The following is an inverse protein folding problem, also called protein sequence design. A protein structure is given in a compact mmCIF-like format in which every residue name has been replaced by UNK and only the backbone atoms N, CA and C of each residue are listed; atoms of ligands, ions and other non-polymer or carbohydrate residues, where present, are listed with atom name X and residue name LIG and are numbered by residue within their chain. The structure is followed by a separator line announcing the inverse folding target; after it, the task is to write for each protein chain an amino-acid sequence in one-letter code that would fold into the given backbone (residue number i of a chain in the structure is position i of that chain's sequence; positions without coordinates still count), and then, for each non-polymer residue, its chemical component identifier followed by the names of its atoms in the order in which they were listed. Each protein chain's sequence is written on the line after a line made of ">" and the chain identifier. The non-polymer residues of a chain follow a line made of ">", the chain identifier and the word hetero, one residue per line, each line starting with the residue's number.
data_IF_470466040841
#
_entry.id   IF_470466040841
#
_cell.length_a   1.000
_cell.length_b   1.000
_cell.length_c   1.000
_cell.angle_alpha   90.00
_cell.angle_beta   90.00
_cell.angle_gamma   90.00
#
_symmetry.space_group_name_H-M   'P 1'
#
loop_
_entity.id
_entity.type
_entity.pdbx_description
1 polymer ?
#
# COMPACT_ATOMS: atom_id res chain seq x y z
N UNK A 1 -0.82 -9.80 13.02
CA UNK A 1 -1.82 -9.33 13.43
C UNK A 1 -2.80 -8.14 12.30
N UNK A 2 -1.75 -7.02 11.73
CA UNK A 2 -1.82 -6.18 11.15
C UNK A 2 -2.48 -6.62 9.76
N UNK A 3 -2.01 -7.75 9.17
CA UNK A 3 -2.93 -8.12 7.87
C UNK A 3 -4.57 -8.33 8.51
N UNK A 4 -4.93 -9.33 9.19
CA UNK A 4 -6.21 -9.71 10.18
C UNK A 4 -6.78 -8.05 9.95
N UNK A 5 -6.86 -7.17 10.40
CA UNK A 5 -7.62 -5.82 10.47
C UNK A 5 -7.78 -5.23 8.78
N UNK A 6 -7.14 -5.60 8.41
CA UNK A 6 -7.30 -4.57 7.34
C UNK A 6 -8.41 -5.79 5.89
N UNK A 7 -8.20 -7.10 6.30
CA UNK A 7 -9.34 -7.77 5.32
C UNK A 7 -10.32 -8.13 6.13
N UNK A 8 -10.62 -7.74 7.06
CA UNK A 8 -11.80 -8.28 8.02
C UNK A 8 -13.55 -7.68 7.61
N UNK A 9 -12.85 -6.89 6.57
CA UNK A 9 -14.65 -6.44 5.80
C UNK A 9 -14.92 -7.30 4.60
N UNK A 10 -16.25 -7.53 4.95
CA UNK A 10 -17.08 -8.48 4.48
C UNK A 10 -17.40 -8.46 3.47
N UNK A 11 -16.95 -6.81 2.70
CA UNK A 11 -17.05 -6.24 1.36
C UNK A 11 -15.72 -6.35 0.92
N UNK A 12 -15.47 -6.90 -0.21
CA UNK A 12 -14.04 -7.18 -1.17
C UNK A 12 -13.96 -6.12 -1.57
N UNK A 13 -14.86 -5.58 -2.45
CA UNK A 13 -14.80 -3.82 -3.00
C UNK A 13 -14.99 -2.92 -1.95
N UNK A 14 -14.03 -1.88 -2.43
CA UNK A 14 -14.26 -0.47 -1.46
C UNK A 14 -14.25 0.33 -2.51
N UNK A 15 -15.30 1.38 -2.00
CA UNK A 15 -16.02 2.36 -2.72
C UNK A 15 -14.72 3.45 -2.99
N UNK A 16 -13.95 3.55 -1.79
CA UNK A 16 -12.40 4.61 -1.96
C UNK A 16 -11.05 4.15 -2.09
N UNK A 17 -9.95 4.28 -2.33
CA UNK A 17 -9.14 4.08 -1.43
C UNK A 17 -8.65 4.60 -0.64
N UNK A 18 -8.02 4.03 0.08
CA UNK A 18 -7.56 4.96 2.00
C UNK A 18 -6.14 4.91 2.10
N UNK A 19 -5.70 5.80 2.67
CA UNK A 19 -4.42 6.51 3.20
C UNK A 19 -4.31 6.04 4.71
N UNK A 20 -3.23 5.26 5.43
CA UNK A 20 -2.96 5.49 6.57
C UNK A 20 -1.50 5.88 6.99
N UNK A 21 -1.13 6.14 8.38
CA UNK A 21 0.30 6.01 8.72
C UNK A 21 0.25 5.32 9.74
N UNK A 22 1.34 4.82 9.94
CA UNK A 22 1.35 3.75 10.58
C UNK A 22 3.26 4.05 11.76
N UNK A 23 2.54 4.13 13.40
CA UNK A 23 3.59 4.81 14.15
C UNK A 23 3.90 3.13 14.71
N UNK A 24 5.20 2.67 14.85
CA UNK A 24 5.20 2.22 15.96
C UNK A 24 5.88 2.32 17.65
N UNK A 25 4.96 1.80 18.54
CA UNK A 25 4.85 2.40 19.39
C UNK A 25 6.01 1.28 20.39
N UNK A 26 7.13 1.92 20.67
CA UNK A 26 7.44 1.32 22.07
C UNK A 26 7.43 1.90 23.17
N UNK A 27 6.34 1.20 24.26
CA UNK A 27 6.27 2.52 25.57
C UNK A 27 7.32 2.27 26.44
N UNK A 28 8.57 1.68 26.22
CA UNK A 28 9.13 1.71 26.96
C UNK A 28 10.64 1.86 26.73
N UNK A 29 10.90 2.13 25.43
CA UNK A 29 12.07 2.71 24.59
C UNK A 29 13.16 1.37 24.63
N UNK A 30 12.45 0.19 25.01
CA UNK A 30 13.25 -0.59 25.22
C UNK A 30 13.10 -1.85 23.73
N UNK A 31 13.86 -2.19 22.66
CA UNK A 31 13.54 -3.01 21.48
C UNK A 31 13.23 -3.98 21.97
N UNK A 32 12.09 -4.27 22.50
CA UNK A 32 12.11 -5.42 22.93
C UNK A 32 11.34 -6.12 22.16
N UNK A 33 11.83 -7.59 21.47
CA UNK A 33 11.43 -8.54 20.15
C UNK A 33 9.99 -9.15 20.22
N UNK A 34 9.16 -8.60 20.91
CA UNK A 34 7.94 -9.71 21.25
C UNK A 34 6.35 -8.79 20.91
N UNK A 35 6.50 -7.84 21.32
CA UNK A 35 5.48 -6.67 21.42
C UNK A 35 5.11 -5.89 21.51
N UNK A 36 5.59 -4.91 20.36
CA UNK A 36 5.65 -3.37 19.45
C UNK A 36 4.20 -3.26 19.01
N UNK A 37 3.58 -2.67 19.64
CA UNK A 37 2.08 -2.34 19.22
C UNK A 37 2.27 -1.05 18.29
N UNK A 38 1.87 -1.30 17.13
CA UNK A 38 1.31 -0.04 15.60
C UNK A 38 -0.18 0.52 16.20
N UNK A 39 0.37 1.78 16.08
CA UNK A 39 -0.78 2.85 15.56
C UNK A 39 -1.39 3.14 14.38
N UNK A 40 -2.45 2.68 14.04
CA UNK A 40 -2.41 2.78 12.53
C UNK A 40 -3.57 4.16 12.44
N UNK A 41 -3.28 5.18 12.09
CA UNK A 41 -4.01 6.34 11.87
C UNK A 41 -4.52 6.62 10.53
N UNK A 42 -5.53 7.13 10.30
CA UNK A 42 -6.57 7.37 8.90
C UNK A 42 -6.26 8.44 8.97
N UNK A 43 -5.24 8.96 7.31
CA UNK A 43 -4.99 10.31 6.86
C UNK A 43 -5.91 10.70 5.87
N UNK A 44 -6.41 9.74 4.76
CA UNK A 44 -7.29 10.11 3.62
C UNK A 44 -7.91 9.36 2.96
N UNK A 45 -9.00 9.52 2.23
CA UNK A 45 -9.82 8.63 1.32
C UNK A 45 -10.00 9.03 0.05
N UNK A 46 -9.81 8.70 -1.15
CA UNK A 46 -9.98 9.57 -2.56
C UNK A 46 -10.88 8.03 -3.19
N UNK A 47 -11.49 8.49 -4.52
CA UNK A 47 -12.55 7.38 -5.16
C UNK A 47 -11.55 6.82 -6.35
N UNK A 48 -10.40 7.56 -6.66
CA UNK A 48 -9.23 7.67 -7.30
C UNK A 48 -7.81 7.11 -6.32
N UNK A 49 -6.94 5.95 -6.31
CA UNK A 49 -6.11 5.91 -5.63
C UNK A 49 -4.75 7.04 -5.76
N UNK A 50 -4.73 7.67 -7.49
CA UNK A 50 -3.80 8.27 -7.86
C UNK A 50 -4.04 9.48 -7.42
N UNK A 51 -4.90 9.95 -7.50
CA UNK A 51 -5.24 11.47 -6.48
C UNK A 51 -5.58 11.44 -5.26
N UNK A 52 -5.69 10.41 -4.77
CA UNK A 52 -5.26 9.71 -3.11
C UNK A 52 -3.80 10.51 -2.82
N UNK A 53 -2.80 10.00 -3.67
CA UNK A 53 -1.37 9.92 -3.41
C UNK A 53 -0.88 11.50 -4.03
N UNK A 54 -1.64 12.13 -5.14
CA UNK A 54 -1.03 13.72 -5.53
C UNK A 54 -1.64 14.32 -4.24
N UNK A 55 -2.63 14.45 -3.49
CA UNK A 55 -2.95 15.06 -2.32
C UNK A 55 -1.54 15.78 -1.62
N UNK A 56 -1.66 17.19 -1.34
CA UNK A 56 -0.63 17.11 -0.69
C UNK A 56 -0.92 17.32 0.49
N UNK A 57 0.14 15.83 1.22
CA UNK A 57 0.39 15.34 2.34
C UNK A 57 1.63 16.15 2.87
N UNK A 58 1.79 16.92 3.12
CA UNK A 58 3.40 17.68 3.88
C UNK A 58 3.64 16.20 4.71
N UNK A 59 4.80 15.89 4.16
CA UNK A 59 5.78 15.71 5.58
C UNK A 59 5.14 14.31 6.03
N UNK A 60 4.79 13.20 5.37
CA UNK A 60 3.81 11.93 6.04
C UNK A 60 5.30 11.27 6.39
N UNK A 61 6.36 10.66 5.66
CA UNK A 61 7.45 10.57 6.05
C UNK A 61 8.69 10.84 7.54
N UNK A 62 8.22 11.94 7.88
CA UNK A 62 8.38 12.56 9.13
C UNK A 62 7.62 12.66 10.25
N UNK A 63 6.18 12.36 9.87
CA UNK A 63 5.66 12.05 11.03
C UNK A 63 5.09 10.57 11.49
N UNK A 64 5.49 9.84 10.03
CA UNK A 64 4.98 7.89 10.60
C UNK A 64 5.66 7.40 10.26
N UNK A 65 6.14 6.36 10.87
CA UNK A 65 6.86 5.12 10.67
C UNK A 65 7.05 4.64 9.12
N UNK A 66 5.76 4.18 8.82
CA UNK A 66 5.41 3.82 7.50
C UNK A 66 4.30 4.63 7.24
N UNK A 67 3.74 4.42 6.11
CA UNK A 67 2.52 5.02 5.27
C UNK A 67 1.78 3.28 4.76
N UNK A 68 0.46 3.24 4.75
CA UNK A 68 -0.18 2.25 4.38
C UNK A 68 -1.35 2.81 3.04
N UNK A 69 -1.44 2.31 1.74
CA UNK A 69 -2.36 2.44 0.66
C UNK A 69 -3.28 1.46 0.81
N UNK A 70 -4.73 1.28 0.94
CA UNK A 70 -5.66 -0.15 0.80
C UNK A 70 -6.18 0.68 -0.36
N UNK A 71 -6.74 -0.07 -1.40
CA UNK A 71 -7.40 -0.25 -2.73
C UNK A 71 -7.70 -1.22 -3.44
N UNK A 72 -8.94 -1.14 -4.06
CA UNK A 72 -8.83 -2.71 -4.71
C UNK A 72 -8.70 -2.25 -6.51
N UNK A 73 -8.29 -3.06 -7.15
CA UNK A 73 -7.74 -3.28 -8.68
C UNK A 73 -7.67 -4.05 -9.26
N UNK A 74 -7.04 -4.40 -10.34
CA UNK A 74 -6.76 -5.83 -11.26
C UNK A 74 -5.43 -6.03 -11.58
N UNK A 75 -5.40 -7.59 -11.15
CA UNK A 75 -4.06 -8.39 -11.38
C UNK A 75 -4.00 -8.98 -12.74
N UNK A 76 -3.50 -8.68 -13.43
CA UNK A 76 -2.64 -9.84 -14.72
C UNK A 76 -1.69 -10.57 -14.11
N UNK A 77 -1.74 -11.39 -15.04
CA UNK A 77 -0.50 -12.62 -15.42
C UNK A 77 1.04 -11.64 -16.10
N UNK A 78 1.99 -11.53 -15.65
CA UNK A 78 2.93 -11.65 -16.51
C UNK A 78 3.69 -12.38 -17.21
N UNK A 79 3.31 -12.76 -17.97
CA UNK A 79 3.39 -13.74 -19.09
C UNK A 79 5.31 -13.22 -20.10
N UNK A 80 5.62 -13.38 -19.30
CA UNK A 80 6.87 -13.14 -20.25
C UNK A 80 7.10 -13.28 -21.75
N UNK A 81 6.28 -14.39 -22.54
CA UNK A 81 6.16 -15.11 -23.54
C UNK A 81 5.14 -14.30 -24.66
N UNK A 82 4.45 -13.67 -23.39
CA UNK A 82 3.18 -12.54 -24.50
C UNK A 82 3.26 -11.16 -24.02
N UNK A 83 4.41 -10.41 -24.19
CA UNK A 83 4.41 -8.58 -23.50
C UNK A 83 3.09 -8.14 -24.55
N UNK A 84 1.95 -8.30 -23.09
CA UNK A 84 1.01 -7.42 -23.44
C UNK A 84 1.28 -5.84 -23.10
N UNK A 85 1.03 -3.98 -23.67
CA UNK A 85 1.16 -3.59 -23.67
C UNK A 85 -0.25 -3.10 -22.91
N UNK A 86 -0.83 -4.23 -22.80
CA UNK A 86 -2.28 -4.47 -21.80
C UNK A 86 -2.19 -3.77 -20.58
N UNK A 87 -3.21 -2.50 -19.95
CA UNK A 87 -3.17 -2.70 -18.75
C UNK A 87 -3.98 -3.62 -18.07
N UNK A 88 -3.70 -4.06 -16.52
CA UNK A 88 -4.13 -4.82 -16.24
C UNK A 88 -5.31 -4.94 -16.03
N UNK A 89 -6.13 -3.77 -16.19
CA UNK A 89 -7.72 -3.46 -16.28
C UNK A 89 -8.12 -3.86 -17.34
N UNK A 90 -7.89 -4.42 -18.67
CA UNK A 90 -8.25 -4.62 -20.14
C UNK A 90 -7.57 -6.11 -19.90
N UNK A 91 -6.79 -6.90 -19.25
CA UNK A 91 -6.08 -8.01 -19.88
C UNK A 91 -7.46 -8.97 -19.17
N UNK A 92 -7.45 -9.87 -20.67
CA UNK A 92 -8.53 -11.26 -20.44
C UNK A 92 -8.26 -11.76 -19.47
N UNK A 93 -7.24 -12.74 -18.75
CA UNK A 93 -7.16 -13.26 -17.65
C UNK A 93 -6.94 -12.56 -16.38
N UNK A 94 -7.61 -11.35 -16.43
CA UNK A 94 -7.70 -10.27 -15.44
C UNK A 94 -8.57 -10.58 -13.90
N UNK A 95 -7.66 -10.56 -12.95
CA UNK A 95 -8.52 -10.85 -11.84
C UNK A 95 -8.77 -9.74 -11.04
N UNK A 96 -9.84 -9.78 -10.13
CA UNK A 96 -10.39 -8.35 -8.86
C UNK A 96 -9.19 -8.88 -7.95
N UNK A 97 -8.76 -7.59 -7.17
CA UNK A 97 -7.82 -7.70 -6.43
C UNK A 97 -8.23 -6.64 -5.15
N UNK A 98 -8.01 -6.92 -3.88
CA UNK A 98 -7.78 -6.09 -2.91
C UNK A 98 -6.28 -5.93 -2.75
N UNK A 99 -5.85 -4.47 -2.80
CA UNK A 99 -4.32 -4.48 -2.82
C UNK A 99 -4.04 -3.81 -1.62
N UNK A 100 -2.72 -4.21 -0.66
CA UNK A 100 -2.25 -3.27 0.33
C UNK A 100 -0.73 -3.12 0.06
N UNK A 101 -0.41 -1.69 -0.39
CA UNK A 101 0.84 -1.11 -0.15
C UNK A 101 1.80 -0.53 0.42
N UNK A 102 2.33 -0.82 1.38
CA UNK A 102 3.25 -0.20 2.37
C UNK A 102 4.44 0.08 2.18
N UNK A 103 5.29 1.35 2.43
CA UNK A 103 6.07 2.38 2.06
C UNK A 103 6.52 2.56 3.45
N UNK A 104 7.78 2.74 3.90
CA UNK A 104 8.60 2.90 4.67
C UNK A 104 10.26 3.42 4.15
N UNK A 105 11.07 3.58 5.08
CA UNK A 105 12.76 4.00 4.56
C UNK A 105 13.44 3.07 4.05
N UNK A 106 13.11 2.00 4.11
CA UNK A 106 13.30 0.69 3.33
C UNK A 106 13.08 0.08 2.23
N UNK A 107 12.02 0.66 1.79
CA UNK A 107 11.57 0.39 0.51
C UNK A 107 9.84 0.13 0.72
N UNK A 108 9.97 -0.72 -0.28
CA UNK A 108 8.07 -0.95 -1.19
C UNK A 108 7.62 -2.18 -0.66
N UNK A 109 6.72 -2.66 0.24
CA UNK A 109 5.95 -3.85 -0.11
C UNK A 109 4.17 -4.15 -0.66
N UNK A 110 4.10 -4.82 -0.77
CA UNK A 110 2.39 -4.87 -1.79
C UNK A 110 1.87 -6.39 -0.73
N UNK A 111 0.79 -6.86 -0.39
CA UNK A 111 -0.58 -7.38 -0.14
C UNK A 111 -1.61 -7.56 -0.85
N UNK A 112 -1.66 -9.03 -1.78
CA UNK A 112 -2.42 -9.36 -2.62
C UNK A 112 -3.75 -9.99 -1.91
N UNK A 113 -4.79 -9.68 -2.11
CA UNK A 113 -5.97 -10.54 -2.02
C UNK A 113 -6.75 -10.88 -2.93
N UNK A 114 -7.28 -12.14 -3.53
CA UNK A 114 -8.07 -12.26 -4.99
C UNK A 114 -9.10 -12.66 -4.29
N UNK A 115 -10.69 -11.77 -5.25
CA UNK A 115 -11.99 -12.15 -4.85
C UNK A 115 -12.60 -13.49 -5.01
N UNK A 116 -11.88 -14.29 -6.17
CA UNK A 116 -12.17 -14.98 -6.77
C UNK A 116 -11.54 -16.75 -5.50
N UNK A 117 -10.35 -16.26 -4.97
CA UNK A 117 -10.20 -17.21 -4.01
C UNK A 117 -9.29 -16.30 -2.71
N UNK A 118 -9.96 -15.99 -1.80
CA UNK A 118 -10.37 -14.82 -0.86
C UNK A 118 -9.35 -16.01 0.34
N UNK A 119 -8.85 -16.48 0.49
CA UNK A 119 -8.16 -17.50 1.69
C UNK A 119 -6.57 -16.88 0.80
N UNK A 120 -6.43 -17.22 -0.37
CA UNK A 120 -5.07 -16.50 -1.12
C UNK A 120 -4.91 -15.85 -1.15
N UNK A 121 -3.75 -15.56 0.04
CA UNK A 121 -2.43 -14.30 -0.21
C UNK A 121 -1.26 -14.10 -0.56
N UNK A 122 -1.02 -13.49 -1.50
CA UNK A 122 -0.25 -13.12 -2.10
C UNK A 122 0.87 -11.81 -1.58
N UNK A 123 2.18 -12.20 -1.38
CA UNK A 123 3.22 -11.25 0.05
C UNK A 123 4.51 -10.82 -1.52
N UNK A 124 4.43 -9.59 -1.16
CA UNK A 124 5.86 -9.33 -2.27
C UNK A 124 6.52 -8.19 -1.13
N UNK A 125 7.46 -8.68 -0.44
CA UNK A 125 8.52 -8.00 0.57
C UNK A 125 9.48 -7.54 -0.19
N UNK A 126 9.28 -6.38 -0.66
CA UNK A 126 10.67 -5.35 -0.84
C UNK A 126 11.13 -5.25 -2.15
N UNK A 127 10.01 -5.62 -2.81
CA UNK A 127 10.68 -5.64 -4.74
C UNK A 127 9.08 -5.47 -4.80
N UNK A 128 8.23 -4.71 -4.52
CA UNK A 128 6.40 -4.25 -5.22
C UNK A 128 6.88 -3.40 -6.38
N UNK A 129 6.25 -3.68 -7.47
CA UNK A 129 6.86 -2.96 -8.59
C UNK A 129 5.40 -2.57 -9.45
N UNK A 130 5.43 -1.60 -10.36
CA UNK A 130 4.36 -1.11 -11.18
C UNK A 130 4.18 0.10 -10.74
N UNK A 131 3.12 0.70 -11.49
CA UNK A 131 2.32 2.30 -10.94
C UNK A 131 1.97 2.74 -9.96
N UNK A 132 1.57 1.81 -9.41
CA UNK A 132 0.94 1.94 -7.77
C UNK A 132 2.04 1.91 -7.25
N UNK A 133 3.22 1.14 -6.80
CA UNK A 133 3.92 1.02 -5.88
C UNK A 133 5.42 2.60 -5.89
N UNK A 134 5.22 2.74 -7.38
CA UNK A 134 5.83 4.07 -7.68
C UNK A 134 5.25 5.46 -6.95
N UNK A 135 4.52 5.06 -6.89
CA UNK A 135 3.62 6.20 -7.26
C UNK A 135 3.82 5.98 -5.28
N UNK A 136 3.45 5.02 -4.65
CA UNK A 136 3.61 5.32 -2.99
C UNK A 136 4.83 5.58 -2.70
N UNK A 137 6.01 4.88 -3.67
CA UNK A 137 7.10 5.41 -3.20
C UNK A 137 7.67 6.73 -3.38
N UNK A 138 7.06 7.49 -4.15
CA UNK A 138 6.94 9.05 -4.91
C UNK A 138 6.66 9.83 -3.54
N UNK A 139 4.97 9.27 -3.22
CA UNK A 139 4.62 9.86 -1.65
C UNK A 139 5.56 9.84 -0.75
N UNK A 140 6.07 9.04 -0.54
CA UNK A 140 6.76 9.05 0.63
C UNK A 140 8.33 10.03 0.56
N UNK A 141 9.29 9.54 -0.66
CA UNK A 141 10.58 10.19 -0.23
C UNK A 141 10.35 11.59 -0.92
N UNK A 142 9.13 11.98 -1.96
CA UNK A 142 9.69 13.35 -2.54
C UNK A 142 9.28 14.35 -1.28
N UNK A 143 8.54 13.85 -0.27
CA UNK A 143 8.19 14.51 0.91
C UNK A 143 9.28 14.74 1.33
N UNK A 144 10.45 14.45 1.29
CA UNK A 144 11.63 14.29 1.93
C UNK A 144 13.00 15.17 1.03
N UNK A 145 12.11 15.50 -0.12
CA UNK A 145 13.41 16.70 -0.93
C UNK A 145 13.17 18.51 -0.24
N UNK A 146 11.89 18.48 -0.55
CA UNK A 146 11.39 19.69 -0.26
C UNK A 146 11.40 20.41 0.77
N UNK A 147 11.53 19.81 1.97
CA UNK A 147 12.70 20.36 2.72
C UNK A 147 13.90 20.41 3.05
N UNK A 148 14.44 20.43 2.22
CA UNK A 148 15.44 20.86 1.72
C UNK A 148 15.84 22.02 0.83
N UNK A 149 14.54 22.38 0.11
CA UNK A 149 14.86 23.29 -0.83
C UNK A 149 14.85 24.77 -0.70
N UNK A 150 14.76 25.00 0.60
CA UNK A 150 14.39 25.94 0.90
C UNK A 150 15.89 27.14 1.41
#
# INVERSE_FOLDING_TARGET
>A
EFRRVLFRSDRFDLSAARLYGITIVDPEGIASNADGSLRITFLAEHADVYELLEAPTSAISKMFDAAVVLTCGWAAPLDEDEPSDLAPSRHPRRRRVRLVVTVCDHGVASVLRFADAPDEIVTDDGAARGTLADAVNSLWFTSSVDANAS
#
